data_IF_707266433147
#
_entry.id   IF_707266433147
#
_cell.length_a   1.000
_cell.length_b   1.000
_cell.length_c   1.000
_cell.angle_alpha   90.00
_cell.angle_beta   90.00
_cell.angle_gamma   90.00
#
_symmetry.space_group_name_H-M   'P 1'
#
loop_
_entity.id
_entity.type
_entity.pdbx_description
1 polymer ?
#
# COMPACT_ATOMS: atom_id res chain seq x y z
N UNK A 1 14.91 -8.30 -9.39
CA UNK A 1 13.66 -8.43 -8.25
C UNK A 1 13.71 -10.03 -7.95
N UNK A 2 13.83 -11.38 -8.64
CA UNK A 2 14.16 -12.33 -8.18
C UNK A 2 15.28 -12.57 -7.55
N UNK A 3 16.72 -11.57 -7.76
CA UNK A 3 18.11 -11.79 -7.31
C UNK A 3 18.37 -9.89 -6.66
N UNK A 4 17.77 -9.29 -5.94
CA UNK A 4 17.70 -8.25 -5.07
C UNK A 4 17.64 -8.31 -3.71
N UNK A 5 17.96 -8.02 -2.61
CA UNK A 5 17.96 -7.64 -1.28
C UNK A 5 16.76 -6.90 -1.09
N UNK A 6 15.62 -7.07 -1.99
CA UNK A 6 14.35 -5.97 -1.65
C UNK A 6 13.98 -6.91 -1.04
N UNK A 7 12.82 -6.18 0.46
CA UNK A 7 11.86 -6.89 0.96
C UNK A 7 10.60 -6.63 0.63
N UNK A 8 9.98 -7.14 -0.71
CA UNK A 8 8.60 -7.03 -0.86
C UNK A 8 7.37 -7.70 -0.67
N UNK A 9 6.07 -7.01 -0.76
CA UNK A 9 4.89 -7.62 0.00
C UNK A 9 4.18 -7.22 -1.40
N UNK A 10 2.85 -8.12 -1.37
CA UNK A 10 1.99 -7.42 -2.30
C UNK A 10 0.69 -7.17 -1.56
N UNK A 11 -0.31 -6.16 -1.14
CA UNK A 11 -1.19 -5.68 -0.52
C UNK A 11 -2.68 -5.73 -1.62
N UNK A 12 -3.94 -6.11 -1.06
CA UNK A 12 -5.21 -6.66 -1.68
C UNK A 12 -5.74 -5.03 -0.80
N UNK A 13 -5.62 -3.68 -1.56
CA UNK A 13 -6.50 -2.31 -0.66
C UNK A 13 -7.60 -2.61 -0.73
N UNK A 14 -8.70 -3.54 -1.89
CA UNK A 14 -10.30 -3.20 -1.64
C UNK A 14 -10.76 -4.58 -2.64
N UNK A 15 -12.08 -4.40 -2.61
CA UNK A 15 -12.95 -5.50 -3.48
C UNK A 15 -12.80 -4.94 -4.76
N UNK A 16 -12.93 -4.29 -5.07
CA UNK A 16 -13.28 -3.80 -6.46
C UNK A 16 -12.19 -3.58 -7.43
N UNK A 17 -11.61 -4.47 -8.03
CA UNK A 17 -10.20 -3.77 -9.25
C UNK A 17 -10.25 -2.23 -9.68
N UNK A 18 -11.89 -1.76 -9.83
CA UNK A 18 -11.70 -0.16 -10.28
C UNK A 18 -12.49 0.31 -9.86
N UNK A 19 -12.68 0.74 -8.56
CA UNK A 19 -13.32 1.97 -8.12
C UNK A 19 -13.67 3.02 -8.44
N UNK A 20 -14.85 3.73 -8.52
CA UNK A 20 -15.14 5.13 -8.60
C UNK A 20 -13.90 6.18 -8.64
N UNK A 21 -13.75 6.68 -9.24
CA UNK A 21 -12.46 7.82 -8.80
C UNK A 21 -12.67 8.73 -7.66
N UNK A 22 -13.82 8.96 -7.05
CA UNK A 22 -14.74 9.79 -6.19
C UNK A 22 -14.36 8.77 -4.73
N UNK A 23 -14.28 7.25 -4.92
CA UNK A 23 -13.96 6.62 -3.39
C UNK A 23 -12.47 6.28 -3.03
N UNK A 24 -11.56 7.36 -4.31
CA UNK A 24 -10.45 7.01 -4.00
C UNK A 24 -10.02 8.50 -2.66
N UNK A 25 -10.07 9.22 -2.62
CA UNK A 25 -9.56 9.80 -1.47
C UNK A 25 -9.96 9.17 -0.17
N UNK A 26 -10.96 8.43 0.14
CA UNK A 26 -11.48 7.10 1.05
C UNK A 26 -10.50 6.46 1.10
N UNK A 27 -10.32 6.01 -0.18
CA UNK A 27 -9.00 4.62 0.21
C UNK A 27 -7.87 5.03 0.65
N UNK A 28 -7.55 6.11 0.18
CA UNK A 28 -6.15 6.90 0.45
C UNK A 28 -6.23 6.80 2.09
N UNK A 29 -7.29 7.80 2.53
CA UNK A 29 -7.43 7.96 4.04
C UNK A 29 -6.93 6.82 5.00
N UNK A 30 -8.04 5.47 4.67
CA UNK A 30 -7.82 4.74 5.18
C UNK A 30 -6.40 3.39 5.26
N UNK A 31 -5.86 3.68 4.18
CA UNK A 31 -4.86 3.09 4.22
C UNK A 31 -3.52 3.47 4.26
N UNK A 32 -3.58 5.46 4.27
CA UNK A 32 -2.43 6.26 4.57
C UNK A 32 -1.74 5.71 5.60
N UNK A 33 -2.15 5.61 6.79
CA UNK A 33 -1.21 5.32 7.98
C UNK A 33 -0.36 4.05 8.04
N UNK A 34 -1.08 3.20 7.32
CA UNK A 34 -0.09 1.86 7.31
C UNK A 34 1.05 1.81 6.49
N UNK A 35 0.20 2.27 5.42
CA UNK A 35 1.64 2.62 4.05
C UNK A 35 2.52 3.37 4.59
N UNK A 36 2.49 4.26 5.15
CA UNK A 36 3.55 5.39 6.27
C UNK A 36 4.30 4.79 7.01
N UNK A 37 3.98 4.10 7.83
CA UNK A 37 4.36 3.49 9.09
C UNK A 37 5.25 2.33 8.73
N UNK A 38 4.76 1.60 6.95
CA UNK A 38 5.36 0.53 6.87
C UNK A 38 6.83 0.74 6.40
N UNK A 39 6.82 1.95 5.42
CA UNK A 39 7.96 2.50 4.81
C UNK A 39 8.75 3.02 5.67
N UNK A 40 8.49 3.27 7.02
CA UNK A 40 9.05 3.75 8.01
C UNK A 40 9.73 2.40 8.80
N UNK A 41 9.44 1.18 9.11
CA UNK A 41 10.17 0.19 9.25
C UNK A 41 11.52 -0.35 8.20
N UNK A 42 11.57 -0.04 7.58
CA UNK A 42 13.03 0.48 6.81
C UNK A 42 14.22 1.08 7.36
N UNK A 43 13.60 1.69 8.62
CA UNK A 43 14.83 2.22 9.31
C UNK A 43 15.40 1.33 10.35
N UNK A 44 16.74 1.07 10.22
CA UNK A 44 17.73 0.64 10.46
C UNK A 44 18.39 1.37 12.20
#
# INVERSE_FOLDING_TARGET
YLASNCFELTLELGCRKFPPGKDLPHFWNENKNALINFMWQVKI
#
